data_IF_367079141051
#
_entry.id   IF_367079141051
#
_cell.length_a   1.000
_cell.length_b   1.000
_cell.length_c   1.000
_cell.angle_alpha   90.00
_cell.angle_beta   90.00
_cell.angle_gamma   90.00
#
_symmetry.space_group_name_H-M   'P 1'
#
loop_
_entity.id
_entity.type
_entity.pdbx_description
1 polymer ?
#
# COMPACT_ATOMS: atom_id res chain seq x y z
N UNK A 1 8.43 -3.19 29.19
CA UNK A 1 7.33 -2.34 27.94
C UNK A 1 7.62 -2.89 26.79
N UNK A 2 7.96 -3.30 25.91
CA UNK A 2 8.68 -3.65 24.36
C UNK A 2 9.12 -2.38 23.83
N UNK A 3 10.37 -2.40 23.09
CA UNK A 3 10.59 -0.89 22.55
C UNK A 3 9.80 -1.59 21.35
N UNK A 4 8.96 -0.43 20.82
CA UNK A 4 8.38 -1.13 20.06
C UNK A 4 8.90 -0.16 18.83
N UNK A 5 9.97 -1.02 18.34
CA UNK A 5 10.93 -1.48 16.55
C UNK A 5 10.18 0.53 15.80
N UNK A 6 10.77 0.73 15.75
CA UNK A 6 10.18 2.47 15.04
C UNK A 6 10.56 2.16 13.53
N UNK A 7 11.56 1.39 13.32
CA UNK A 7 11.93 0.67 12.05
C UNK A 7 10.21 0.60 11.10
N UNK A 8 9.63 0.35 11.79
CA UNK A 8 8.14 -0.80 11.29
C UNK A 8 7.05 0.53 10.88
N UNK A 9 7.35 1.96 11.92
CA UNK A 9 6.97 2.69 11.05
C UNK A 9 7.10 3.12 9.73
N UNK A 10 8.36 3.52 10.06
CA UNK A 10 9.15 4.14 8.73
C UNK A 10 8.95 2.66 7.40
N UNK A 11 9.02 1.80 7.53
CA UNK A 11 8.33 0.93 6.16
C UNK A 11 7.14 1.31 6.02
N UNK A 12 6.04 1.53 7.34
CA UNK A 12 4.69 1.49 6.63
C UNK A 12 4.76 3.24 5.60
N UNK A 13 5.23 4.26 6.36
CA UNK A 13 5.45 5.44 5.55
C UNK A 13 5.96 5.37 4.22
N UNK A 14 7.12 4.52 3.95
CA UNK A 14 7.79 4.09 2.95
C UNK A 14 6.95 3.47 1.83
N UNK A 15 6.09 2.30 2.03
CA UNK A 15 5.35 1.76 1.25
C UNK A 15 4.22 3.05 0.91
N UNK A 16 3.39 3.38 1.50
CA UNK A 16 2.40 4.37 1.47
C UNK A 16 2.95 5.35 0.33
N UNK A 17 4.18 5.53 0.75
CA UNK A 17 4.67 6.63 -0.10
C UNK A 17 4.96 6.29 -1.63
N UNK A 18 5.11 4.99 -1.73
CA UNK A 18 6.04 4.46 -3.16
C UNK A 18 4.62 4.19 -3.50
N UNK A 19 3.37 3.67 -3.06
CA UNK A 19 1.71 3.21 -3.32
C UNK A 19 1.07 4.64 -3.70
N UNK A 20 1.28 5.85 -3.10
CA UNK A 20 0.97 6.81 -3.81
C UNK A 20 1.57 7.54 -5.30
N UNK A 21 2.56 7.19 -5.28
CA UNK A 21 3.80 7.81 -6.61
C UNK A 21 3.69 6.68 -7.22
N UNK A 22 3.19 5.61 -7.23
CA UNK A 22 3.14 4.81 -8.40
C UNK A 22 1.67 4.57 -8.67
N UNK A 23 0.73 5.24 -7.93
CA UNK A 23 -0.86 5.51 -8.49
C UNK A 23 -0.76 6.88 -9.17
N UNK A 24 -0.27 8.24 -8.90
CA UNK A 24 -0.47 9.11 -9.25
C UNK A 24 -0.67 9.32 -10.33
N UNK A 25 0.10 8.72 -11.52
CA UNK A 25 -0.41 9.04 -13.17
C UNK A 25 -1.28 8.10 -13.65
N UNK A 26 -2.13 7.69 -12.35
CA UNK A 26 -3.55 7.21 -13.02
C UNK A 26 -4.63 7.73 -12.69
N UNK A 27 -4.56 9.02 -12.15
CA UNK A 27 -5.80 9.98 -11.59
C UNK A 27 -5.17 11.21 -12.61
N UNK A 28 -6.22 11.77 -13.29
CA UNK A 28 -6.75 12.86 -13.97
C UNK A 28 -6.00 14.36 -12.94
N UNK A 29 -5.52 14.87 -14.17
CA UNK A 29 -4.94 16.33 -13.31
C UNK A 29 -6.49 16.94 -13.29
N UNK A 30 -6.86 17.50 -12.28
CA UNK A 30 -8.04 18.05 -11.64
C UNK A 30 -8.71 17.30 -11.51
N UNK A 31 -9.33 16.13 -11.58
CA UNK A 31 -10.35 15.37 -11.18
C UNK A 31 -9.65 14.53 -10.15
N UNK A 32 -10.72 13.63 -9.16
CA UNK A 32 -10.59 13.43 -7.54
C UNK A 32 -10.75 11.92 -8.59
N UNK A 33 -11.76 11.34 -9.58
CA UNK A 33 -11.37 10.21 -9.94
C UNK A 33 -10.49 9.76 -10.35
N UNK A 34 -10.12 8.07 -10.42
CA UNK A 34 -8.81 7.54 -11.15
C UNK A 34 -9.07 7.49 -12.22
N UNK A 35 -8.54 6.94 -13.42
CA UNK A 35 -9.28 6.35 -15.00
C UNK A 35 -9.79 4.99 -14.39
N UNK A 36 -10.81 4.58 -14.95
CA UNK A 36 -11.42 3.20 -15.00
C UNK A 36 -10.26 1.97 -14.68
N UNK A 37 -10.50 1.19 -13.98
CA UNK A 37 -9.99 0.00 -14.35
C UNK A 37 -9.62 -0.76 -15.52
N UNK A 38 -11.08 -0.79 -16.19
CA UNK A 38 -11.15 -1.12 -17.72
C UNK A 38 -9.99 -0.33 -18.19
N UNK A 39 -9.94 0.66 -18.42
CA UNK A 39 -9.27 1.06 -19.35
C UNK A 39 -7.46 0.98 -19.45
N UNK A 40 -7.17 0.43 -18.39
CA UNK A 40 -5.63 -0.21 -18.21
C UNK A 40 -5.36 -1.20 -18.67
N UNK A 41 -4.07 -1.33 -19.20
CA UNK A 41 -3.73 -2.40 -19.84
C UNK A 41 -2.82 -3.09 -18.38
N UNK A 42 -2.32 -4.77 -18.92
CA UNK A 42 -2.06 -6.11 -18.01
C UNK A 42 -1.46 -5.55 -17.53
N UNK A 43 -0.35 -4.83 -17.90
CA UNK A 43 1.32 -4.03 -16.74
C UNK A 43 0.89 -3.09 -16.21
N UNK A 44 0.45 -2.55 -16.76
CA UNK A 44 -0.27 -1.11 -15.55
C UNK A 44 -1.23 -1.57 -14.24
N UNK A 45 -2.51 -2.78 -14.76
CA UNK A 45 -3.54 -3.54 -13.43
C UNK A 45 -1.93 -4.07 -12.66
N UNK A 46 -1.22 -5.10 -12.94
CA UNK A 46 0.02 -5.59 -12.35
C UNK A 46 0.32 -4.64 -11.21
N UNK A 47 0.92 -3.50 -11.98
CA UNK A 47 1.56 -2.64 -11.05
C UNK A 47 0.90 -1.65 -10.08
N UNK A 48 -0.44 -1.56 -10.27
CA UNK A 48 -1.58 -1.29 -8.97
C UNK A 48 -1.57 -2.26 -8.34
N UNK A 49 -1.64 -3.81 -8.34
CA UNK A 49 -2.04 -4.93 -7.49
C UNK A 49 -0.42 -5.19 -7.12
N UNK A 50 0.84 -5.14 -7.53
CA UNK A 50 2.17 -5.33 -6.64
C UNK A 50 2.30 -4.05 -5.93
N UNK A 51 1.51 -3.10 -6.18
CA UNK A 51 1.68 -2.08 -4.99
C UNK A 51 1.45 -1.63 -3.75
N UNK A 52 0.06 -2.12 -3.83
CA UNK A 52 -0.90 -2.51 -3.42
C UNK A 52 -0.45 -3.79 -2.39
N UNK A 53 0.03 -5.15 -2.99
CA UNK A 53 0.33 -6.04 -1.88
C UNK A 53 1.92 -5.54 -1.01
N UNK A 54 2.57 -4.61 -1.52
CA UNK A 54 3.73 -4.21 -0.70
C UNK A 54 2.77 -3.59 0.16
N UNK A 55 2.75 -2.68 0.27
CA UNK A 55 1.93 -1.66 1.70
C UNK A 55 0.75 -2.36 2.36
N UNK A 56 0.05 -3.73 1.98
CA UNK A 56 -0.74 -4.55 2.73
C UNK A 56 0.15 -5.43 3.35
N UNK A 57 1.86 -6.07 3.02
CA UNK A 57 2.97 -6.58 3.71
C UNK A 57 2.77 -5.58 5.12
N UNK A 58 3.13 -4.05 4.50
CA UNK A 58 4.03 -3.80 5.76
C UNK A 58 2.81 -3.33 7.05
N UNK A 59 1.71 -3.13 6.50
CA UNK A 59 0.43 -2.59 7.43
C UNK A 59 0.56 -4.97 8.27
N UNK A 60 0.40 -5.73 7.84
CA UNK A 60 0.53 -6.64 8.27
C UNK A 60 1.47 -7.04 9.34
N UNK A 61 3.08 -6.70 9.07
CA UNK A 61 4.08 -6.68 9.72
C UNK A 61 4.11 -5.31 11.19
N UNK A 62 2.98 -4.17 11.04
CA UNK A 62 3.04 -3.36 12.03
C UNK A 62 1.96 -3.87 12.61
N UNK A 63 0.85 -4.91 12.25
CA UNK A 63 0.00 -5.19 13.21
C UNK A 63 0.50 -6.44 13.97
N UNK A 64 1.64 -7.62 13.45
CA UNK A 64 1.75 -8.19 14.46
C UNK A 64 2.93 -7.43 15.49
N UNK A 65 4.03 -6.58 14.88
CA UNK A 65 4.47 -5.86 15.92
C UNK A 65 4.01 -4.83 17.34
N UNK A 66 2.41 -4.55 16.81
CA UNK A 66 1.10 -4.05 17.71
C UNK A 66 0.52 -4.93 18.68
N UNK A 67 1.12 -6.06 18.17
CA UNK A 67 -0.18 -7.24 18.94
C UNK A 67 -1.74 -7.13 18.15
N UNK A 68 -1.96 -6.36 16.92
CA UNK A 68 -3.28 -5.88 16.95
C UNK A 68 -3.77 -7.44 15.80
N UNK A 69 -4.62 -8.11 16.40
CA UNK A 69 -5.37 -9.51 15.22
C UNK A 69 -5.81 -8.82 14.52
N UNK A 70 -4.86 -9.58 13.30
CA UNK A 70 -5.37 -9.16 12.10
C UNK A 70 -6.56 -10.73 11.71
N UNK A 71 -7.48 -9.96 10.96
CA UNK A 71 -8.23 -10.76 11.04
C UNK A 71 -8.49 -11.56 9.40
N UNK A 72 -7.23 -11.50 8.37
CA UNK A 72 -6.67 -12.08 7.23
C UNK A 72 -5.80 -13.24 7.82
N UNK A 73 -6.64 -14.19 7.99
CA UNK A 73 -5.75 -15.23 6.97
C UNK A 73 -5.05 -15.50 5.78
N UNK A 74 -3.57 -15.31 5.57
CA UNK A 74 -2.76 -15.48 4.33
C UNK A 74 -3.16 -16.66 4.18
#
# INVERSE_FOLDING_TARGET
>A
MADKDPSVNEEVKAAYKAAKGKLKPYFTQGEVAAQPYSSLDISQRKDIVDVGYRFRRALVKAAKVLEIPVGFEV
#
